data_IF_333520144076
#
_entry.id   IF_333520144076
#
_cell.length_a   1.000
_cell.length_b   1.000
_cell.length_c   1.000
_cell.angle_alpha   90.00
_cell.angle_beta   90.00
_cell.angle_gamma   90.00
#
_symmetry.space_group_name_H-M   'P 1'
#
loop_
_entity.id
_entity.type
_entity.pdbx_description
1 polymer ?
#
# COMPACT_ATOMS: atom_id res chain seq x y z
N UNK A 1 22.83 3.56 1.10
CA UNK A 1 21.47 2.70 2.09
C UNK A 1 20.57 3.92 2.83
N UNK A 2 19.70 3.77 2.43
CA UNK A 2 18.76 4.90 3.48
C UNK A 2 18.64 4.03 4.51
N UNK A 3 18.37 4.93 5.67
CA UNK A 3 18.24 4.70 6.71
C UNK A 3 16.79 4.46 7.40
N UNK A 4 16.28 3.06 7.67
CA UNK A 4 14.58 2.99 7.68
C UNK A 4 14.53 3.62 8.99
N UNK A 5 13.56 4.14 8.84
CA UNK A 5 12.84 5.32 9.90
C UNK A 5 11.32 5.09 10.06
N UNK A 6 10.48 5.08 11.46
CA UNK A 6 9.36 5.13 11.15
C UNK A 6 8.85 6.12 10.49
N UNK A 7 9.62 7.56 10.23
CA UNK A 7 9.57 8.77 9.62
C UNK A 7 9.22 8.71 8.06
N UNK A 8 10.21 7.85 7.40
CA UNK A 8 9.45 7.23 6.39
C UNK A 8 8.46 6.99 5.90
N UNK A 9 7.63 6.49 6.66
CA UNK A 9 6.66 5.78 6.21
C UNK A 9 5.16 6.82 5.99
N UNK A 10 5.02 7.29 5.06
CA UNK A 10 4.12 8.45 4.49
C UNK A 10 2.78 8.07 4.14
N UNK A 11 2.95 6.72 4.06
CA UNK A 11 1.37 6.40 3.26
C UNK A 11 0.75 4.92 3.92
N UNK A 12 -0.18 4.95 3.94
CA UNK A 12 -1.28 3.70 4.46
C UNK A 12 -1.79 3.31 3.42
N UNK A 13 -1.95 2.29 2.78
CA UNK A 13 -2.76 2.09 1.47
C UNK A 13 -3.57 0.57 1.32
N UNK A 14 -4.70 0.25 1.54
CA UNK A 14 -5.89 -0.95 1.27
C UNK A 14 -5.47 -1.41 -0.13
N UNK A 15 -5.41 -2.67 0.21
CA UNK A 15 -5.18 -3.48 -1.20
C UNK A 15 -6.59 -4.63 -1.51
N UNK A 16 -7.41 -4.81 -2.16
CA UNK A 16 -8.53 -5.58 -2.10
C UNK A 16 -8.44 -5.89 -3.57
N UNK A 17 -7.67 -7.23 -4.40
CA UNK A 17 -7.61 -7.11 -5.81
C UNK A 17 -8.56 -8.98 -5.77
N UNK A 18 -8.78 -9.50 -4.55
CA UNK A 18 -9.49 -10.99 -4.76
C UNK A 18 -10.56 -10.66 -4.11
N UNK A 19 -11.47 -12.46 -4.28
CA UNK A 19 -12.95 -12.77 -3.75
C UNK A 19 -12.64 -12.32 -2.12
N UNK A 20 -11.44 -13.28 -1.83
CA UNK A 20 -10.70 -13.64 -0.50
C UNK A 20 -9.95 -12.56 0.39
N UNK A 21 -9.71 -11.45 -0.78
CA UNK A 21 -9.08 -10.28 0.11
C UNK A 21 -7.56 -10.19 0.15
N UNK A 22 -7.20 -11.79 -0.37
CA UNK A 22 -5.59 -11.90 -0.30
C UNK A 22 -4.76 -11.95 -1.38
N UNK A 23 -4.93 -10.33 -2.04
CA UNK A 23 -4.31 -9.87 -2.52
C UNK A 23 -2.79 -10.00 -2.32
N UNK A 24 -1.70 -10.37 -2.67
CA UNK A 24 -0.38 -10.03 -2.42
C UNK A 24 0.05 -10.58 -1.06
N UNK A 25 -0.76 -12.02 -0.26
CA UNK A 25 -0.11 -12.66 0.62
C UNK A 25 0.96 -13.69 0.05
N UNK A 26 0.50 -14.10 -1.27
CA UNK A 26 1.58 -15.43 -1.63
C UNK A 26 2.76 -14.58 -2.39
N UNK A 27 2.99 -13.42 -2.50
CA UNK A 27 3.91 -12.74 -3.25
C UNK A 27 5.08 -13.81 -2.79
N UNK A 28 5.85 -14.68 -3.65
CA UNK A 28 7.15 -15.30 -4.20
C UNK A 28 7.66 -14.39 -3.82
N UNK A 29 8.07 -13.31 -4.91
CA UNK A 29 8.99 -12.30 -4.94
C UNK A 29 9.07 -11.01 -4.33
N UNK A 30 10.02 -10.65 -4.29
CA UNK A 30 10.33 -9.69 -3.36
C UNK A 30 9.99 -8.38 -4.57
N UNK A 31 9.58 -7.94 -4.90
CA UNK A 31 9.04 -6.92 -6.16
C UNK A 31 7.97 -6.97 -6.54
N UNK A 32 7.12 -6.67 -6.88
CA UNK A 32 5.56 -6.44 -7.64
C UNK A 32 5.06 -4.94 -7.92
N UNK A 33 4.35 -5.00 -9.00
CA UNK A 33 4.13 -4.21 -9.51
C UNK A 33 2.43 -3.28 -8.73
N UNK A 34 2.91 -2.61 -7.92
CA UNK A 34 1.26 -1.46 -7.17
C UNK A 34 0.61 -1.12 -8.05
N UNK A 35 -0.75 -1.26 -8.42
CA UNK A 35 -1.17 -0.53 -9.35
C UNK A 35 -2.47 0.53 -7.76
N UNK A 36 -2.84 1.62 -8.65
CA UNK A 36 -3.16 2.56 -7.86
C UNK A 36 -4.53 2.97 -8.80
N UNK A 37 -5.73 3.29 -8.31
CA UNK A 37 -7.10 4.25 -9.04
C UNK A 37 -5.98 5.28 -9.91
N UNK A 38 -7.01 4.99 -10.92
CA UNK A 38 -6.28 6.36 -12.33
C UNK A 38 -6.83 7.76 -11.43
N UNK A 39 -7.67 7.67 -10.17
CA UNK A 39 -8.28 9.06 -9.89
C UNK A 39 -6.55 9.80 -9.12
N UNK A 40 -6.02 8.37 -8.66
CA UNK A 40 -5.09 8.96 -7.23
C UNK A 40 -3.73 8.85 -8.98
N UNK A 41 -3.58 9.12 -9.42
CA UNK A 41 -2.22 8.87 -10.66
C UNK A 41 -1.26 9.77 -10.24
N UNK A 42 -1.66 11.46 -9.26
CA UNK A 42 -0.74 12.25 -8.75
C UNK A 42 0.04 11.37 -7.85
N UNK A 43 -0.92 11.01 -6.94
CA UNK A 43 -0.13 10.48 -5.80
C UNK A 43 0.95 9.17 -6.04
N UNK A 44 1.37 8.66 -7.12
CA UNK A 44 1.76 7.61 -8.25
C UNK A 44 3.31 8.00 -8.00
N UNK A 45 3.18 9.60 -8.95
CA UNK A 45 3.71 10.59 -9.34
C UNK A 45 5.12 11.21 -8.52
N UNK A 46 4.30 11.53 -7.21
CA UNK A 46 4.49 12.39 -6.38
C UNK A 46 5.64 11.29 -5.56
N UNK A 47 5.45 10.20 -5.13
CA UNK A 47 5.87 8.96 -4.48
C UNK A 47 7.49 9.08 -4.82
N UNK A 48 8.35 8.84 -4.02
CA UNK A 48 9.89 9.13 -3.77
C UNK A 48 10.50 8.09 -3.26
N UNK A 49 11.80 7.33 -3.89
CA UNK A 49 12.18 5.89 -3.26
C UNK A 49 12.57 6.12 -2.43
N UNK A 50 12.62 7.23 -1.44
CA UNK A 50 12.98 7.21 -0.64
C UNK A 50 11.61 7.18 1.03
N UNK A 51 10.53 6.66 0.62
CA UNK A 51 9.30 6.50 0.78
C UNK A 51 8.96 5.11 0.97
N UNK A 52 8.24 5.39 2.60
CA UNK A 52 8.14 3.57 2.93
C UNK A 52 6.15 3.32 2.54
N UNK A 53 5.51 2.28 1.87
CA UNK A 53 4.09 2.38 1.83
C UNK A 53 4.19 1.16 3.03
N UNK A 54 2.84 1.26 3.74
CA UNK A 54 2.13 0.58 4.75
C UNK A 54 1.16 -0.13 3.86
N UNK A 55 1.46 -1.50 3.58
CA UNK A 55 0.02 -1.92 3.20
C UNK A 55 -0.80 -2.93 3.66
N UNK A 56 -2.31 -2.63 3.62
CA UNK A 56 -2.65 -3.26 4.65
C UNK A 56 -4.26 -4.25 3.83
N UNK A 57 -4.37 -5.44 4.23
CA UNK A 57 -5.55 -6.01 3.56
C UNK A 57 -6.96 -6.52 4.13
N UNK A 58 -7.74 -6.50 3.80
CA UNK A 58 -9.58 -6.94 4.13
C UNK A 58 -9.35 -8.52 4.07
N UNK A 59 -9.40 -9.41 5.18
CA UNK A 59 -9.26 -10.87 5.10
C UNK A 59 -10.69 -11.04 5.93
N UNK A 60 -11.43 -11.66 5.32
CA UNK A 60 -12.64 -11.98 5.86
C UNK A 60 -13.41 -10.98 7.00
N UNK A 61 -13.63 -10.22 6.40
CA UNK A 61 -13.71 -8.62 6.90
C UNK A 61 -13.13 -7.54 8.01
N UNK A 62 -11.94 -8.75 8.16
CA UNK A 62 -10.73 -8.17 9.29
C UNK A 62 -9.76 -7.52 8.69
N UNK A 63 -9.54 -6.39 9.01
CA UNK A 63 -8.10 -5.42 8.29
C UNK A 63 -6.80 -6.09 8.95
N UNK A 64 -5.73 -6.34 8.36
CA UNK A 64 -4.66 -6.74 8.35
C UNK A 64 -3.71 -5.96 7.67
N UNK A 65 -2.57 -5.75 9.00
CA UNK A 65 -1.34 -4.92 8.05
C UNK A 65 -0.61 -6.08 7.56
N UNK A 66 -0.18 -6.01 6.24
CA UNK A 66 0.77 -7.57 5.91
C UNK A 66 2.18 -6.99 4.87
N UNK A 67 1.78 -5.70 4.51
CA UNK A 67 3.79 -5.37 3.66
C UNK A 67 4.25 -4.08 4.28
N UNK A 68 5.58 -3.83 4.48
CA UNK A 68 6.16 -2.59 4.30
C UNK A 68 6.99 -2.62 3.01
N UNK A 69 6.42 -1.67 2.50
CA UNK A 69 7.35 -1.44 0.86
C UNK A 69 7.98 -0.41 0.13
N UNK A 70 8.52 -0.25 -0.65
CA UNK A 70 9.24 0.63 -0.56
C UNK A 70 9.84 0.90 -2.60
N UNK A 71 9.10 2.13 -3.18
CA UNK A 71 9.34 2.02 -4.42
C UNK A 71 10.72 1.89 -4.90
N UNK A 72 10.78 0.92 -5.80
CA UNK A 72 11.94 0.65 -6.56
C UNK A 72 13.11 1.51 -7.19
N UNK A 73 12.20 2.71 -8.13
CA UNK A 73 12.29 3.84 -8.93
C UNK A 73 11.46 4.76 -9.21
N UNK A 74 11.35 5.70 -10.01
CA UNK A 74 10.43 6.72 -10.25
C UNK A 74 9.85 6.75 -11.79
N UNK A 75 9.70 4.93 -11.88
CA UNK A 75 9.21 4.88 -13.20
C UNK A 75 7.63 4.92 -12.45
N UNK A 76 6.85 5.24 -13.85
CA UNK A 76 5.22 4.72 -14.20
C UNK A 76 5.02 3.52 -15.17
N UNK A 77 4.35 2.86 -14.53
CA UNK A 77 3.88 1.48 -15.69
C UNK A 77 2.76 2.10 -15.84
N UNK A 78 1.72 2.19 -17.65
CA UNK A 78 0.80 2.77 -17.98
C UNK A 78 0.53 0.85 -18.62
N UNK A 79 -0.57 0.11 -18.00
CA UNK A 79 -1.35 -1.24 -18.38
C UNK A 79 -2.85 -0.66 -18.70
N UNK A 80 -2.81 -0.72 -20.22
CA UNK A 80 -3.87 -0.05 -20.71
C UNK A 80 -5.21 -0.95 -20.55
N UNK A 81 -4.38 -2.40 -20.19
CA UNK A 81 -5.93 -3.16 -20.06
C UNK A 81 -6.77 -3.00 -18.83
N UNK A 82 -6.08 -2.53 -18.16
CA UNK A 82 -7.01 -2.31 -16.41
C UNK A 82 -7.69 -0.84 -16.17
N UNK A 83 -8.47 -0.67 -16.81
CA UNK A 83 -9.51 0.14 -17.27
C UNK A 83 -9.43 1.22 -15.91
N UNK A 84 -9.39 1.07 -14.43
CA UNK A 84 -9.86 2.08 -13.40
C UNK A 84 -8.27 1.52 -12.73
N UNK A 85 -7.40 1.21 -13.24
CA UNK A 85 -6.10 0.69 -12.34
C UNK A 85 -4.89 0.93 -13.00
N UNK A 86 -4.88 1.61 -14.26
CA UNK A 86 -3.90 1.74 -15.43
C UNK A 86 -2.43 1.63 -14.40
N UNK A 87 -2.35 2.96 -13.94
CA UNK A 87 -0.98 3.30 -13.53
C UNK A 87 -0.46 2.64 -12.63
N UNK A 88 0.67 2.10 -12.60
CA UNK A 88 1.36 1.93 -11.30
C UNK A 88 2.93 1.65 -11.45
N UNK A 89 3.35 1.03 -10.66
CA UNK A 89 5.00 0.93 -10.35
C UNK A 89 5.65 -0.06 -9.43
N UNK A 90 6.78 -0.49 -9.56
CA UNK A 90 7.40 -1.15 -9.17
C UNK A 90 7.61 -1.22 -7.75
N UNK A 91 7.53 -2.09 -6.22
CA UNK A 91 7.82 -1.88 -5.13
C UNK A 91 8.71 -3.20 -4.85
N UNK A 92 9.56 -2.99 -3.48
CA UNK A 92 10.09 -3.77 -3.12
C UNK A 92 9.59 -4.30 -1.71
N UNK A 93 9.43 -5.30 -1.08
CA UNK A 93 9.13 -6.08 0.04
C UNK A 93 10.42 -5.66 0.75
N UNK A 94 10.01 -4.82 2.11
CA UNK A 94 10.91 -4.77 2.86
C UNK A 94 10.62 -5.75 3.93
N UNK A 95 9.35 -5.56 4.64
CA UNK A 95 8.73 -6.45 5.52
C UNK A 95 7.91 -7.16 4.96
N UNK A 96 7.16 -8.26 5.40
CA UNK A 96 6.10 -9.22 5.48
C UNK A 96 5.86 -10.35 6.75
N UNK A 97 4.91 -9.57 7.38
CA UNK A 97 5.16 -10.90 8.48
C UNK A 97 4.77 -12.39 8.36
N UNK A 98 4.32 -12.73 7.23
CA UNK A 98 3.54 -13.95 6.97
C UNK A 98 2.12 -14.05 7.27
N UNK A 99 1.64 -15.00 6.27
CA UNK A 99 0.10 -15.51 6.51
C UNK A 99 -0.23 -15.76 7.75
N UNK A 100 0.49 -16.22 8.60
CA UNK A 100 0.28 -16.50 10.23
C UNK A 100 0.37 -15.74 11.15
N UNK A 101 1.63 -14.66 10.88
CA UNK A 101 1.84 -13.78 12.19
C UNK A 101 0.87 -12.48 11.24
N UNK A 102 -0.04 -12.42 10.73
CA UNK A 102 -0.71 -10.98 10.47
C UNK A 102 -1.01 -10.25 11.80
N UNK A 103 -0.70 -9.22 11.67
CA UNK A 103 -0.90 -7.81 12.51
C UNK A 103 -2.07 -7.21 12.41
N UNK A 104 -3.09 -7.22 13.01
CA UNK A 104 -4.20 -6.63 13.24
C UNK A 104 -4.41 -5.13 12.94
N UNK A 105 -4.94 -4.57 12.06
CA UNK A 105 -4.66 -3.47 11.87
C UNK A 105 -5.34 -2.50 12.70
N UNK A 106 -6.70 -2.95 13.77
CA UNK A 106 -7.42 -2.05 14.51
C UNK A 106 -6.34 -2.37 16.01
N UNK A 107 -5.67 -3.24 16.44
CA UNK A 107 -4.70 -3.17 17.41
C UNK A 107 -3.86 -2.63 17.03
N UNK A 108 -3.41 -1.93 15.75
CA UNK A 108 -1.81 -1.15 15.43
C UNK A 108 -1.97 0.13 15.47
N UNK A 109 -0.88 1.66 16.32
CA UNK A 109 -1.02 2.38 16.38
C UNK A 109 -1.21 3.25 15.01
N UNK A 110 -1.37 2.42 13.68
CA UNK A 110 -1.75 2.74 12.34
C UNK A 110 -3.16 3.25 12.49
N UNK A 111 -4.21 2.53 13.07
CA UNK A 111 -5.60 2.73 12.81
C UNK A 111 -5.83 3.80 13.43
N UNK A 112 -5.35 4.80 14.54
CA UNK A 112 -5.38 6.01 14.93
C UNK A 112 -5.21 7.13 14.04
N UNK A 113 -3.74 6.90 13.71
CA UNK A 113 -3.11 7.77 12.27
C UNK A 113 -4.10 7.87 11.38
N UNK A 114 -5.28 6.44 10.53
CA UNK A 114 -5.87 6.86 9.47
C UNK A 114 -7.33 7.88 10.08
N UNK A 115 -7.62 7.79 11.00
CA UNK A 115 -8.89 8.67 11.50
C UNK A 115 -7.96 9.98 11.48
N UNK A 116 -6.88 10.74 11.64
CA UNK A 116 -6.32 11.77 10.94
C UNK A 116 -5.99 12.24 10.00
N UNK A 117 -6.13 11.29 9.19
CA UNK A 117 -5.81 11.46 7.48
C UNK A 117 -7.24 11.52 6.72
N UNK A 118 -8.22 10.82 7.25
CA UNK A 118 -9.70 10.68 7.00
C UNK A 118 -10.47 11.69 7.07
N UNK A 119 -10.57 12.87 8.54
CA UNK A 119 -10.64 13.90 9.11
C UNK A 119 -10.25 15.16 8.06
N UNK A 120 -8.86 14.72 7.43
CA UNK A 120 -8.91 16.04 6.07
C UNK A 120 -9.73 16.06 4.74
N UNK A 121 -10.16 14.53 4.42
CA UNK A 121 -11.05 14.43 3.48
C UNK A 121 -12.38 14.61 3.18
N UNK A 122 -12.98 14.94 4.35
CA UNK A 122 -14.56 15.11 4.65
C UNK A 122 -14.78 16.65 4.78
N UNK A 123 -14.87 17.61 3.66
CA UNK A 123 -15.98 18.65 3.33
C UNK A 123 -15.36 18.90 2.61
N UNK A 124 -16.11 18.66 1.18
CA UNK A 124 -16.54 19.70 0.06
C UNK A 124 -18.34 19.04 -0.38
N UNK A 125 -19.24 20.02 -0.03
CA UNK A 125 -20.62 19.34 -0.73
C UNK A 125 -21.28 19.24 -1.73
#
# INVERSE_FOLDING_TARGET
>A
MTKLSPKNITRIKNITNEETGRAYLDLENKEFILHFPNRFKKSILDTTTDELLVLYQTIETKRYLTHLVRPIDNEVIEENARENFKFGRIFEIIAYPGDKNKISFDKSRLASLTLEIEVGETQFG
#
